data_IF_804485931935
#
_entry.id   IF_804485931935
#
_cell.length_a   1.000
_cell.length_b   1.000
_cell.length_c   1.000
_cell.angle_alpha   90.00
_cell.angle_beta   90.00
_cell.angle_gamma   90.00
#
_symmetry.space_group_name_H-M   'P 1'
#
loop_
_entity.id
_entity.type
_entity.pdbx_description
1 polymer ?
#
# COMPACT_ATOMS: atom_id res chain seq x y z
N UNK A 1 28.29 6.61 8.63
CA UNK A 1 28.05 6.94 7.57
C UNK A 1 27.21 6.13 6.99
N UNK A 2 26.32 6.00 6.66
CA UNK A 2 25.56 6.72 5.77
C UNK A 2 23.78 6.74 5.83
N UNK A 3 23.45 7.62 7.02
CA UNK A 3 22.34 7.71 7.16
C UNK A 3 21.55 6.44 8.43
N UNK A 4 20.94 7.47 9.75
CA UNK A 4 20.28 8.39 10.04
C UNK A 4 19.60 9.16 8.91
N UNK A 5 18.85 8.52 7.95
CA UNK A 5 17.90 9.43 7.46
C UNK A 5 16.28 9.47 7.84
N UNK A 6 16.40 9.77 9.39
CA UNK A 6 15.15 11.01 9.32
C UNK A 6 14.01 10.17 10.08
N UNK A 7 13.26 9.70 11.12
CA UNK A 7 12.61 10.98 11.58
C UNK A 7 11.15 10.90 11.05
N UNK A 8 9.98 10.41 11.64
CA UNK A 8 8.97 10.89 11.01
C UNK A 8 8.34 9.84 9.99
N UNK A 9 7.27 9.31 11.01
CA UNK A 9 5.86 8.75 10.03
C UNK A 9 6.08 7.31 9.18
N UNK A 10 6.23 6.60 10.61
CA UNK A 10 5.58 5.60 10.31
C UNK A 10 4.59 4.79 12.07
N UNK A 11 4.33 6.12 12.45
CA UNK A 11 2.94 5.85 13.07
C UNK A 11 1.98 4.28 12.27
N UNK A 12 2.05 3.87 12.40
CA UNK A 12 1.27 2.63 12.55
C UNK A 12 0.26 2.61 13.37
N UNK A 13 -1.13 3.53 12.90
CA UNK A 13 -1.89 3.62 13.35
C UNK A 13 -2.95 2.66 13.04
N UNK A 14 -2.77 1.17 13.52
CA UNK A 14 -3.52 0.34 13.91
C UNK A 14 -4.50 0.92 14.66
N UNK A 15 -5.64 0.58 14.45
CA UNK A 15 -6.88 1.18 14.55
C UNK A 15 -7.29 0.05 15.93
N UNK A 16 -6.29 -0.14 17.08
CA UNK A 16 -6.65 -0.28 18.39
C UNK A 16 -5.38 0.42 19.16
N UNK A 17 -5.37 0.60 20.14
CA UNK A 17 -4.68 0.86 21.67
C UNK A 17 -4.11 0.02 21.90
N UNK A 18 -3.59 -1.53 21.26
CA UNK A 18 -2.76 -2.28 22.18
C UNK A 18 -1.17 -2.42 21.71
N UNK A 19 -0.12 -1.57 22.92
CA UNK A 19 1.36 -1.85 22.49
C UNK A 19 1.49 -3.43 23.03
N UNK A 20 1.17 -3.81 21.64
CA UNK A 20 2.09 -5.36 21.87
C UNK A 20 3.57 -5.38 21.55
N UNK A 21 3.73 -5.67 22.66
CA UNK A 21 5.22 -5.96 23.28
C UNK A 21 5.09 -6.92 22.71
N UNK A 22 5.04 -8.17 21.57
CA UNK A 22 5.64 -9.14 20.78
C UNK A 22 6.52 -9.52 21.11
N UNK A 23 7.17 -10.34 22.02
CA UNK A 23 8.81 -10.80 22.02
C UNK A 23 8.45 -12.52 20.97
N UNK A 24 9.02 -11.93 19.90
CA UNK A 24 9.49 -13.36 18.92
C UNK A 24 8.39 -13.35 18.04
N UNK A 25 8.38 -12.79 16.98
CA UNK A 25 7.79 -13.27 15.76
C UNK A 25 8.46 -13.67 14.73
N UNK A 26 8.69 -15.08 14.17
CA UNK A 26 8.88 -15.25 13.50
C UNK A 26 8.80 -14.85 12.07
N UNK A 27 9.39 -14.25 11.34
CA UNK A 27 9.20 -13.97 10.45
C UNK A 27 9.16 -15.26 9.08
N UNK A 28 8.12 -15.81 9.56
CA UNK A 28 7.44 -16.55 8.42
C UNK A 28 7.31 -15.81 7.04
N UNK A 29 8.51 -16.20 5.73
CA UNK A 29 8.16 -15.07 4.68
C UNK A 29 7.29 -14.99 4.70
N UNK A 30 6.05 -13.79 4.50
CA UNK A 30 5.19 -13.81 4.61
C UNK A 30 4.96 -14.30 3.09
N UNK A 31 4.01 -15.59 2.93
CA UNK A 31 3.56 -15.62 1.64
C UNK A 31 2.82 -14.34 0.84
N UNK A 32 3.97 -14.13 -0.17
CA UNK A 32 3.38 -13.22 -0.77
C UNK A 32 1.84 -13.28 -1.06
N UNK A 33 1.11 -12.63 -0.39
CA UNK A 33 -0.43 -12.15 -0.31
C UNK A 33 -0.31 -11.10 -1.49
N UNK A 34 -0.85 -11.55 -2.56
CA UNK A 34 -0.91 -10.64 -4.33
C UNK A 34 -2.40 -9.56 -3.76
N UNK A 35 -2.95 -9.72 -3.02
CA UNK A 35 -3.67 -8.67 -2.30
C UNK A 35 -3.41 -7.59 -1.54
N UNK A 36 -2.65 -8.47 -0.34
CA UNK A 36 -2.67 -7.80 0.26
C UNK A 36 -1.57 -6.23 -0.25
N UNK A 37 -0.46 -6.40 -1.37
CA UNK A 37 0.27 -6.00 -2.09
C UNK A 37 -0.33 -5.35 -2.46
N UNK A 38 -1.19 -5.30 -3.40
CA UNK A 38 -2.13 -5.02 -4.45
C UNK A 38 -2.59 -3.58 -3.66
N UNK A 39 -3.46 -3.45 -2.62
CA UNK A 39 -4.06 -2.54 -1.33
C UNK A 39 -2.62 -1.75 -0.87
N UNK A 40 -1.66 -2.69 -0.50
CA UNK A 40 -0.44 -1.92 0.04
C UNK A 40 -0.14 -0.62 -1.24
N UNK A 41 0.08 -0.71 -2.44
CA UNK A 41 0.24 0.02 -3.60
C UNK A 41 -0.57 1.10 -3.79
N UNK A 42 -1.92 0.81 -3.96
CA UNK A 42 -3.12 1.51 -3.84
C UNK A 42 -2.86 2.66 -3.25
N UNK A 43 -2.82 2.28 -2.32
CA UNK A 43 -2.28 3.43 -0.69
C UNK A 43 -1.14 4.72 -1.11
N UNK A 44 0.06 3.75 -2.00
CA UNK A 44 1.43 4.52 -2.10
C UNK A 44 0.89 5.41 -3.32
N UNK A 45 -0.20 4.66 -4.02
CA UNK A 45 -0.60 5.38 -5.45
C UNK A 45 -1.05 6.68 -4.80
N UNK A 46 -2.27 6.63 -4.25
CA UNK A 46 -2.41 7.63 -3.61
C UNK A 46 -2.20 8.44 -2.94
N UNK A 47 -0.79 8.68 -2.19
CA UNK A 47 -0.30 9.20 -1.64
C UNK A 47 1.04 10.22 -2.29
N UNK A 48 1.13 9.61 -3.97
CA UNK A 48 1.80 10.19 -4.53
C UNK A 48 1.46 11.31 -5.82
N UNK A 49 0.08 10.50 -6.00
CA UNK A 49 -0.66 11.32 -7.11
C UNK A 49 -1.82 12.57 -6.69
N UNK A 50 -2.30 12.00 -4.84
CA UNK A 50 -3.36 12.71 -4.62
C UNK A 50 -4.62 12.35 -5.32
N UNK A 51 -5.13 13.95 -5.58
CA UNK A 51 -6.20 13.75 -5.91
C UNK A 51 -6.53 13.50 -7.60
N UNK A 52 -5.05 12.78 -8.28
CA UNK A 52 -5.40 12.35 -9.54
C UNK A 52 -5.58 10.80 -9.80
N UNK A 53 -5.61 10.38 -8.55
CA UNK A 53 -5.83 8.77 -8.02
C UNK A 53 -6.96 8.70 -7.58
N UNK A 54 -7.90 8.07 -7.95
CA UNK A 54 -8.77 6.78 -7.04
C UNK A 54 -8.55 6.03 -6.55
N UNK A 55 -7.94 6.12 -5.63
CA UNK A 55 -7.68 5.33 -4.58
C UNK A 55 -8.35 3.81 -4.10
N UNK A 56 -9.65 4.42 -3.71
CA UNK A 56 -10.69 3.59 -3.22
C UNK A 56 -11.67 2.38 -4.52
N UNK A 57 -11.26 3.42 -5.76
CA UNK A 57 -11.52 2.52 -7.00
C UNK A 57 -10.06 1.31 -7.62
N UNK A 58 -9.14 1.57 -7.42
CA UNK A 58 -8.14 0.61 -6.98
C UNK A 58 -8.34 0.00 -6.22
N UNK A 59 -8.41 -0.26 -4.72
CA UNK A 59 -8.57 -1.21 -3.48
C UNK A 59 -9.59 -2.22 -3.99
N UNK A 60 -11.28 -1.69 -4.60
CA UNK A 60 -12.18 -2.49 -5.34
C UNK A 60 -11.78 -3.14 -6.05
N UNK A 61 -11.27 -2.93 -6.76
CA UNK A 61 -10.18 -3.85 -8.06
C UNK A 61 -9.26 -4.73 -7.30
N UNK A 62 -8.16 -4.46 -6.92
CA UNK A 62 -7.66 -4.90 -5.96
C UNK A 62 -8.78 -6.61 -5.76
N UNK A 63 -9.88 -6.32 -4.49
CA UNK A 63 -10.08 -7.41 -3.84
C UNK A 63 -11.17 -7.87 -5.11
N UNK A 64 -11.91 -7.38 -6.24
CA UNK A 64 -12.59 -8.33 -7.36
C UNK A 64 -11.37 -9.17 -8.03
N UNK A 65 -10.56 -9.11 -7.81
CA UNK A 65 -9.45 -9.30 -9.02
C UNK A 65 -8.76 -10.07 -7.90
N UNK A 66 -8.59 -9.86 -7.04
CA UNK A 66 -7.81 -10.72 -5.54
C UNK A 66 -6.00 -10.80 -5.72
N UNK A 67 -5.67 -9.37 -5.99
CA UNK A 67 -4.30 -8.98 -6.24
C UNK A 67 -4.11 -9.44 -7.35
N UNK A 68 -4.14 -10.26 -8.49
CA UNK A 68 -4.04 -10.57 -10.08
C UNK A 68 -3.50 -9.51 -10.78
N UNK A 69 -3.76 -8.21 -10.38
CA UNK A 69 -3.74 -6.95 -11.57
C UNK A 69 -2.84 -5.62 -9.78
N UNK A 70 -1.95 -5.84 -9.67
CA UNK A 70 -0.82 -4.94 -9.32
C UNK A 70 -0.71 -3.68 -9.32
N UNK A 71 -1.16 -2.96 -9.19
CA UNK A 71 -0.84 -1.59 -9.67
C UNK A 71 0.63 -1.01 -9.31
N UNK A 72 1.30 -0.88 -10.66
CA UNK A 72 2.46 0.22 -10.15
C UNK A 72 2.34 1.49 -10.38
N UNK A 73 2.97 2.33 -9.37
CA UNK A 73 2.52 4.11 -9.22
C UNK A 73 3.13 4.85 -10.46
N UNK A 74 4.68 4.30 -10.88
CA UNK A 74 5.25 4.39 -11.93
C UNK A 74 4.96 4.78 -13.58
N UNK A 75 3.82 3.07 -13.50
CA UNK A 75 3.51 2.75 -14.76
C UNK A 75 2.23 3.21 -15.14
N UNK A 76 2.13 3.78 -15.68
CA UNK A 76 0.51 4.45 -16.31
C UNK A 76 0.21 3.86 -17.00
N UNK A 77 0.18 2.83 -17.59
CA UNK A 77 -0.25 1.72 -18.17
C UNK A 77 -1.31 1.05 -16.92
N UNK A 78 -0.70 0.61 -15.91
CA UNK A 78 -1.09 0.00 -14.98
C UNK A 78 -2.10 1.06 -14.02
N UNK A 79 -1.97 1.75 -13.79
CA UNK A 79 -3.23 2.96 -13.16
C UNK A 79 -4.08 3.91 -13.54
N UNK A 80 -3.51 3.95 -15.35
CA UNK A 80 -4.53 4.38 -16.11
C UNK A 80 -6.09 4.45 -15.69
N UNK A 81 -6.72 3.22 -15.60
CA UNK A 81 -8.16 3.02 -15.18
C UNK A 81 -8.48 3.35 -13.57
N UNK A 82 -7.87 4.27 -13.17
CA UNK A 82 -7.72 4.36 -11.68
C UNK A 82 -7.34 6.12 -11.71
N UNK A 83 -6.86 6.41 -13.17
CA UNK A 83 -6.56 8.13 -12.86
C UNK A 83 -7.62 9.11 -13.36
N UNK A 84 -8.42 9.71 -12.56
CA UNK A 84 -8.89 11.10 -12.77
C UNK A 84 -8.88 12.14 -13.85
N UNK A 85 -9.44 12.18 -14.63
CA UNK A 85 -9.08 13.02 -15.45
C UNK A 85 -9.62 14.44 -15.66
N UNK A 86 -9.65 14.87 -14.12
CA UNK A 86 -10.67 16.48 -13.62
C UNK A 86 -9.31 17.61 -14.46
#
# INVERSE_FOLDING_TARGET
MTFLFISEQIRFKNKSNTVVLASIITRNPPGYDPLEICIENCALCKKMLGAWFEGPLCAESCIKYKGKLVPECEDYASIAPFLNKL
#
